data_IF_538101750826
#
_entry.id   IF_538101750826
#
_cell.length_a   1.000
_cell.length_b   1.000
_cell.length_c   1.000
_cell.angle_alpha   90.00
_cell.angle_beta   90.00
_cell.angle_gamma   90.00
#
_symmetry.space_group_name_H-M   'P 1'
#
loop_
_entity.id
_entity.type
_entity.pdbx_description
1 polymer ?
#
# COMPACT_ATOMS: atom_id res chain seq x y z
N UNK A 1 -14.20 -32.63 -50.88
CA UNK A 1 -14.39 -31.41 -50.04
C UNK A 1 -14.15 -31.19 -48.43
N UNK A 2 -14.64 -32.28 -47.94
CA UNK A 2 -14.44 -32.49 -46.37
C UNK A 2 -13.41 -31.71 -45.75
N UNK A 3 -12.10 -32.07 -46.56
CA UNK A 3 -11.02 -31.73 -46.07
C UNK A 3 -10.94 -30.22 -46.17
N UNK A 4 -10.98 -29.79 -46.91
CA UNK A 4 -10.84 -28.41 -47.16
C UNK A 4 -11.82 -27.31 -45.99
N UNK A 5 -12.96 -27.98 -45.77
CA UNK A 5 -13.75 -27.20 -44.33
C UNK A 5 -13.09 -27.48 -43.39
N UNK A 6 -12.50 -28.81 -42.78
CA UNK A 6 -12.09 -28.87 -41.52
C UNK A 6 -10.65 -28.38 -41.88
N UNK A 7 -9.82 -28.34 -42.50
CA UNK A 7 -8.77 -27.14 -42.57
C UNK A 7 -9.15 -25.50 -42.26
N UNK A 8 -10.40 -24.88 -42.37
CA UNK A 8 -10.70 -23.71 -42.61
C UNK A 8 -11.31 -23.26 -41.04
N UNK A 9 -12.06 -24.19 -40.69
CA UNK A 9 -12.50 -24.64 -39.52
C UNK A 9 -11.29 -24.72 -38.14
N UNK A 10 -10.38 -25.34 -38.29
CA UNK A 10 -9.06 -25.14 -37.63
C UNK A 10 -8.71 -23.61 -37.59
N UNK A 11 -8.36 -23.40 -38.84
CA UNK A 11 -7.47 -21.89 -38.32
C UNK A 11 -8.51 -20.92 -38.10
N UNK A 12 -9.83 -20.66 -38.13
CA UNK A 12 -10.62 -20.11 -37.67
C UNK A 12 -10.66 -20.39 -36.70
N UNK A 13 -10.26 -21.40 -35.64
CA UNK A 13 -10.52 -21.51 -34.05
C UNK A 13 -9.50 -21.02 -33.84
N UNK A 14 -8.12 -21.20 -34.50
CA UNK A 14 -6.48 -20.99 -34.01
C UNK A 14 -6.59 -19.45 -33.81
N UNK A 15 -7.60 -18.66 -34.46
CA UNK A 15 -7.74 -17.40 -34.83
C UNK A 15 -8.49 -16.79 -33.78
N UNK A 16 -9.39 -17.07 -33.49
CA UNK A 16 -10.39 -16.79 -32.16
C UNK A 16 -9.60 -17.00 -30.87
N UNK A 17 -8.74 -18.53 -30.83
CA UNK A 17 -8.31 -18.72 -29.34
C UNK A 17 -7.41 -17.40 -29.47
N UNK A 18 -6.26 -17.35 -30.43
CA UNK A 18 -5.52 -16.10 -30.23
C UNK A 18 -5.91 -15.14 -30.01
N UNK A 19 -7.22 -14.76 -30.43
CA UNK A 19 -8.04 -13.36 -30.11
C UNK A 19 -8.11 -13.21 -28.45
N UNK A 20 -8.71 -14.32 -28.26
CA UNK A 20 -9.30 -14.85 -26.56
C UNK A 20 -8.25 -14.80 -25.45
N UNK A 21 -6.73 -14.89 -26.28
CA UNK A 21 -5.58 -15.41 -24.99
C UNK A 21 -5.12 -13.98 -25.21
N UNK A 22 -5.65 -12.87 -25.96
CA UNK A 22 -4.88 -11.57 -25.98
C UNK A 22 -5.50 -10.83 -25.20
N UNK A 23 -7.01 -10.98 -25.27
CA UNK A 23 -8.24 -10.03 -24.36
C UNK A 23 -7.78 -10.98 -22.86
N UNK A 24 -8.17 -12.09 -22.78
CA UNK A 24 -7.86 -12.31 -21.49
C UNK A 24 -6.68 -11.73 -20.36
N UNK A 25 -5.29 -11.56 -21.25
CA UNK A 25 -4.03 -11.26 -20.84
C UNK A 25 -4.63 -9.73 -20.88
N UNK A 26 -4.93 -8.82 -21.47
CA UNK A 26 -5.00 -7.43 -21.65
C UNK A 26 -6.02 -6.68 -20.28
N UNK A 27 -7.02 -7.70 -19.96
CA UNK A 27 -7.83 -7.95 -19.16
C UNK A 27 -7.27 -7.77 -17.38
N UNK A 28 -6.64 -9.10 -18.06
CA UNK A 28 -5.64 -9.25 -15.85
C UNK A 28 -4.75 -8.35 -15.92
N UNK A 29 -4.24 -7.64 -16.68
CA UNK A 29 -3.28 -7.19 -16.15
C UNK A 29 -3.35 -4.95 -16.08
N UNK A 30 -4.97 -4.96 -17.03
CA UNK A 30 -5.42 -3.50 -16.56
C UNK A 30 -6.21 -3.24 -15.27
N UNK A 31 -7.12 -4.72 -14.63
CA UNK A 31 -7.62 -5.08 -13.32
C UNK A 31 -6.22 -4.89 -12.27
N UNK A 32 -5.14 -5.53 -12.13
CA UNK A 32 -4.09 -5.40 -11.30
C UNK A 32 -2.87 -3.83 -11.63
N UNK A 33 -2.73 -2.87 -12.71
CA UNK A 33 -2.68 -1.90 -12.48
C UNK A 33 -3.54 -0.70 -11.80
N UNK A 34 -5.17 -1.03 -11.96
CA UNK A 34 -5.88 -0.35 -11.48
C UNK A 34 -5.72 -0.59 -9.51
N UNK A 35 -5.41 -1.82 -9.23
CA UNK A 35 -5.17 -2.38 -7.83
C UNK A 35 -4.10 -1.69 -6.95
N UNK A 36 -2.95 -1.58 -7.81
CA UNK A 36 -1.93 -0.89 -7.40
C UNK A 36 -1.60 0.44 -6.76
N UNK A 37 -2.38 1.12 -8.36
CA UNK A 37 -2.51 2.53 -8.37
C UNK A 37 -3.69 3.03 -7.34
N UNK A 38 -4.62 2.30 -6.93
CA UNK A 38 -5.69 2.54 -5.86
C UNK A 38 -5.05 2.48 -4.60
N UNK A 39 -4.31 1.18 -4.27
CA UNK A 39 -3.72 0.75 -2.83
C UNK A 39 -2.62 2.45 -2.98
N UNK A 40 -1.93 2.18 -4.08
CA UNK A 40 -0.92 3.59 -3.41
C UNK A 40 -1.71 4.73 -3.28
N UNK A 41 -2.89 4.87 -3.66
CA UNK A 41 -3.27 6.30 -3.35
C UNK A 41 -3.85 6.08 -2.18
N UNK A 42 -4.70 5.44 -1.67
CA UNK A 42 -5.17 4.81 -0.58
C UNK A 42 -3.66 5.43 0.66
N UNK A 43 -2.54 4.68 0.10
CA UNK A 43 -1.81 4.80 1.17
C UNK A 43 -0.80 6.43 1.42
N UNK A 44 -0.79 6.76 0.35
CA UNK A 44 -0.58 8.41 -0.03
C UNK A 44 -1.25 9.26 1.03
N UNK A 45 -3.10 9.24 0.72
CA UNK A 45 -3.52 9.91 1.45
C UNK A 45 -3.80 9.54 3.17
N UNK A 46 -3.38 8.65 3.30
CA UNK A 46 -3.09 7.93 4.99
C UNK A 46 -1.99 8.73 5.43
N UNK A 47 -0.90 8.52 4.46
CA UNK A 47 0.58 9.16 5.31
C UNK A 47 0.14 10.34 4.80
N UNK A 48 -0.68 11.43 4.08
CA UNK A 48 -0.93 12.75 4.33
C UNK A 48 -1.63 13.08 5.16
N UNK A 49 -2.54 12.58 6.10
CA UNK A 49 -2.62 12.55 7.44
C UNK A 49 -2.08 12.08 8.89
N UNK A 50 -0.99 11.10 8.60
CA UNK A 50 0.00 10.72 9.56
C UNK A 50 1.11 12.88 9.83
N UNK A 51 1.29 13.09 8.37
CA UNK A 51 2.37 14.26 8.29
C UNK A 51 1.86 15.20 8.62
N UNK A 52 0.38 15.51 8.55
CA UNK A 52 -0.28 16.19 9.12
C UNK A 52 -0.40 16.49 10.91
N UNK A 53 -0.52 15.56 11.31
CA UNK A 53 -0.66 15.11 12.81
C UNK A 53 0.78 15.26 13.40
N UNK A 54 1.73 14.77 13.01
CA UNK A 54 2.97 15.49 13.27
C UNK A 54 3.08 16.94 13.59
N UNK A 55 3.22 16.91 12.27
CA UNK A 55 3.94 18.71 12.12
C UNK A 55 2.43 19.22 13.22
N UNK A 56 1.13 19.27 13.74
CA UNK A 56 0.32 19.60 14.69
C UNK A 56 1.25 19.31 15.70
N UNK A 57 1.32 18.05 16.17
CA UNK A 57 2.08 17.53 17.45
C UNK A 57 3.92 18.45 17.63
N UNK A 58 4.33 18.86 16.43
CA UNK A 58 5.67 19.63 16.49
C UNK A 58 5.40 20.60 17.18
N UNK A 59 4.17 21.45 16.27
CA UNK A 59 3.72 22.98 16.77
C UNK A 59 3.63 23.00 18.40
N UNK A 60 2.33 21.91 18.93
CA UNK A 60 1.86 22.17 20.08
C UNK A 60 2.21 21.53 20.63
N UNK A 61 3.17 20.70 20.60
CA UNK A 61 3.75 20.04 22.36
C UNK A 61 5.58 20.63 22.08
N UNK A 62 6.07 21.81 21.14
CA UNK A 62 7.37 22.84 21.45
C UNK A 62 8.04 21.81 21.76
N UNK A 63 8.79 20.77 20.78
CA UNK A 63 9.71 19.09 21.36
C UNK A 63 9.35 18.45 22.18
N UNK A 64 8.26 18.80 23.16
CA UNK A 64 7.92 17.65 24.46
C UNK A 64 7.44 16.44 23.79
N UNK A 65 8.39 15.59 23.73
CA UNK A 65 8.00 14.19 22.98
C UNK A 65 7.50 12.90 23.65
N UNK A 66 6.36 12.74 23.53
CA UNK A 66 5.99 11.91 24.23
C UNK A 66 5.11 10.97 23.25
N UNK A 67 5.13 9.70 22.98
CA UNK A 67 4.54 9.53 22.25
C UNK A 67 2.71 8.90 22.61
N UNK A 68 2.04 9.20 23.85
CA UNK A 68 1.00 8.83 24.43
C UNK A 68 0.10 10.21 24.33
N UNK A 69 1.03 11.28 24.01
CA UNK A 69 0.28 12.38 23.60
C UNK A 69 -0.86 12.35 22.31
N UNK A 70 -1.99 12.98 22.12
CA UNK A 70 -3.09 12.24 21.19
C UNK A 70 -2.72 12.72 19.91
N UNK A 71 -1.84 13.74 19.52
CA UNK A 71 -1.25 14.07 18.64
C UNK A 71 -0.49 13.52 17.99
N UNK A 72 0.52 12.69 18.59
CA UNK A 72 1.87 11.38 18.14
C UNK A 72 0.66 10.25 18.06
N UNK A 73 -0.17 10.01 18.98
CA UNK A 73 -0.81 8.61 18.78
C UNK A 73 -1.68 8.77 17.44
N UNK A 74 -2.15 9.50 16.74
CA UNK A 74 -2.93 9.86 15.60
C UNK A 74 -1.94 9.77 14.46
N UNK A 75 -0.82 10.55 14.34
CA UNK A 75 0.10 10.46 13.46
C UNK A 75 1.14 8.82 13.54
N UNK A 76 1.21 8.28 14.24
CA UNK A 76 1.55 6.60 14.50
C UNK A 76 0.20 5.72 13.44
N UNK A 77 -0.73 5.66 14.32
CA UNK A 77 -2.24 5.73 13.59
C UNK A 77 -2.33 5.64 12.13
N UNK A 78 -1.95 6.83 11.52
CA UNK A 78 -2.32 6.78 10.47
C UNK A 78 -1.08 6.69 9.53
N UNK A 79 0.32 6.47 9.83
CA UNK A 79 1.22 5.96 9.30
C UNK A 79 1.56 4.29 9.27
N UNK A 80 0.77 3.62 10.21
CA UNK A 80 0.19 2.84 10.42
C UNK A 80 -0.30 1.70 8.97
N UNK A 81 -1.76 2.47 9.27
CA UNK A 81 -2.65 2.52 7.87
C UNK A 81 -1.95 2.50 6.70
N UNK A 82 -1.50 3.56 6.49
CA UNK A 82 -0.68 3.72 5.17
C UNK A 82 0.28 2.54 4.82
N UNK A 83 0.84 1.65 5.80
CA UNK A 83 1.09 0.48 5.60
C UNK A 83 0.43 -0.71 5.55
N UNK A 84 -0.53 -0.50 6.15
CA UNK A 84 -1.56 -1.43 5.84
C UNK A 84 -2.35 -1.43 4.39
N UNK A 85 -2.37 0.01 3.74
CA UNK A 85 -2.52 0.18 2.77
C UNK A 85 -2.02 -0.21 1.59
N UNK A 86 -0.57 -0.26 1.71
CA UNK A 86 0.47 -0.50 0.70
C UNK A 86 1.23 -0.78 1.58
N UNK A 87 1.95 -2.27 1.65
CA UNK A 87 2.83 -3.16 2.73
C UNK A 87 4.52 -2.50 1.65
N UNK A 88 4.28 -2.09 0.80
CA UNK A 88 5.76 -1.66 -0.01
C UNK A 88 5.74 0.16 -0.39
N UNK A 89 4.89 0.79 0.39
CA UNK A 89 5.08 2.19 0.25
C UNK A 89 6.02 2.52 1.16
N UNK A 90 7.42 2.80 0.59
CA UNK A 90 8.65 3.15 1.07
C UNK A 90 7.99 4.47 1.76
N UNK A 91 7.81 5.26 1.59
CA UNK A 91 7.82 6.71 2.08
C UNK A 91 6.69 6.46 3.76
N UNK A 92 5.87 5.72 3.46
CA UNK A 92 5.23 5.68 5.02
C UNK A 92 5.89 4.81 5.58
N UNK A 93 7.14 3.81 5.55
CA UNK A 93 8.20 2.96 6.42
C UNK A 93 8.78 4.53 6.91
N UNK A 94 9.12 5.01 5.85
CA UNK A 94 9.98 6.29 6.33
C UNK A 94 9.55 7.33 7.09
N UNK A 95 8.60 8.18 7.02
CA UNK A 95 7.62 8.73 7.91
C UNK A 95 7.08 8.26 9.05
N UNK A 96 6.86 6.67 9.35
CA UNK A 96 5.89 6.02 10.27
C UNK A 96 7.73 6.43 11.28
N UNK A 97 8.93 5.55 10.85
CA UNK A 97 10.09 6.12 11.77
C UNK A 97 10.84 7.04 11.91
N UNK A 98 10.51 8.09 11.07
CA UNK A 98 10.54 9.40 11.82
C UNK A 98 9.83 10.26 13.09
N UNK A 99 8.70 9.63 12.58
CA UNK A 99 7.17 9.68 13.99
C UNK A 99 7.86 8.91 15.06
N UNK A 100 8.42 7.94 15.24
CA UNK A 100 8.71 7.15 16.13
C UNK A 100 10.18 7.75 16.87
N UNK A 101 11.40 8.77 16.03
CA UNK A 101 12.46 9.25 16.30
C UNK A 101 12.20 9.89 17.15
N UNK A 102 11.12 11.25 16.55
CA UNK A 102 10.52 12.61 17.31
C UNK A 102 10.22 11.88 18.67
N UNK A 103 9.25 10.80 18.81
CA UNK A 103 8.82 10.48 19.83
C UNK A 103 9.28 9.71 21.31
N UNK A 104 10.85 9.84 20.56
CA UNK A 104 11.73 8.91 21.72
C UNK A 104 11.49 7.28 21.38
N UNK A 105 10.03 6.63 20.73
CA UNK A 105 9.43 5.42 21.39
C UNK A 105 10.15 4.46 20.85
N UNK A 106 11.64 4.02 20.55
CA UNK A 106 12.08 3.24 20.10
C UNK A 106 12.47 2.22 21.65
N UNK A 107 11.50 2.50 22.84
CA UNK A 107 11.27 1.55 24.39
C UNK A 107 10.22 1.10 23.81
N UNK A 108 9.11 1.46 23.35
CA UNK A 108 7.93 0.20 23.17
C UNK A 108 7.87 -0.99 23.01
N UNK A 109 8.37 -0.67 21.17
CA UNK A 109 9.00 -2.67 21.07
C UNK A 109 9.58 -3.78 21.74
N UNK A 110 10.57 -2.66 22.13
CA UNK A 110 11.63 -3.11 23.05
C UNK A 110 10.69 -3.63 24.62
N UNK A 111 9.70 -3.28 24.83
CA UNK A 111 9.20 -3.06 26.06
C UNK A 111 8.31 -4.44 26.13
N UNK A 112 7.63 -4.21 25.54
CA UNK A 112 6.47 -5.13 24.77
C UNK A 112 6.51 -6.17 24.53
N UNK A 113 8.48 -6.68 24.10
CA UNK A 113 8.99 -8.04 23.75
C UNK A 113 9.44 -8.45 24.99
N UNK A 114 9.27 -7.85 26.22
CA UNK A 114 10.10 -7.84 27.43
C UNK A 114 8.64 -8.14 28.20
N UNK A 115 7.66 -8.03 27.95
CA UNK A 115 6.74 -8.91 28.57
C UNK A 115 5.85 -10.08 28.02
N UNK A 116 6.13 -10.33 27.11
CA UNK A 116 5.88 -11.45 26.34
C UNK A 116 6.85 -13.23 26.36
N UNK A 117 7.97 -12.58 27.47
CA UNK A 117 9.05 -13.10 28.27
C UNK A 117 9.04 -13.26 29.56
#
# INVERSE_FOLDING_TARGET
MKKRYLKMFLILSLIICGLLSVFSFSFATGQEEAAWETLSQEASDYLKMAVNKMDEAIKTYQGVNYPNKELWVKAIDYGEKAIEADPDFIEAHYRLAQIYQYTNWYYREAREWGEIY
#
